data_IF_907934183875
#
_entry.id   IF_907934183875
#
_cell.length_a   1.000
_cell.length_b   1.000
_cell.length_c   1.000
_cell.angle_alpha   90.00
_cell.angle_beta   90.00
_cell.angle_gamma   90.00
#
_symmetry.space_group_name_H-M   'P 1'
#
loop_
_entity.id
_entity.type
_entity.pdbx_description
1 polymer ?
#
# COMPACT_ATOMS: atom_id res chain seq x y z
N UNK A 1 -68.45 -36.62 -29.26
CA UNK A 1 -67.03 -36.48 -29.16
C UNK A 1 -66.66 -35.20 -28.86
N UNK A 2 -66.58 -34.45 -27.27
CA UNK A 2 -66.70 -33.21 -26.94
C UNK A 2 -64.98 -33.30 -26.54
N UNK A 3 -64.15 -32.20 -27.34
CA UNK A 3 -63.13 -31.72 -26.47
C UNK A 3 -62.70 -30.73 -26.19
N UNK A 4 -62.38 -30.82 -24.61
CA UNK A 4 -63.06 -29.52 -23.93
C UNK A 4 -61.33 -29.13 -23.66
N UNK A 5 -60.95 -28.00 -24.44
CA UNK A 5 -60.07 -27.17 -24.52
C UNK A 5 -59.69 -26.72 -23.24
N UNK A 6 -58.65 -26.87 -21.93
CA UNK A 6 -58.01 -26.30 -20.97
C UNK A 6 -57.59 -24.58 -21.35
N UNK A 7 -57.67 -24.12 -20.65
CA UNK A 7 -56.44 -23.01 -21.43
C UNK A 7 -55.73 -22.76 -20.76
N UNK A 8 -54.02 -22.44 -21.21
CA UNK A 8 -52.96 -21.98 -20.54
C UNK A 8 -52.36 -21.54 -19.76
N UNK A 9 -52.28 -21.52 -18.60
CA UNK A 9 -51.87 -21.21 -17.40
C UNK A 9 -50.77 -20.86 -17.98
N UNK A 10 -50.47 -19.31 -17.94
CA UNK A 10 -49.27 -18.75 -18.21
C UNK A 10 -48.74 -18.57 -16.59
N UNK A 11 -47.54 -19.23 -16.22
CA UNK A 11 -46.77 -19.03 -14.71
C UNK A 11 -46.47 -17.83 -15.44
N UNK A 12 -46.04 -17.38 -15.18
CA UNK A 12 -45.51 -15.38 -14.78
C UNK A 12 -44.37 -16.10 -13.78
N UNK A 13 -43.26 -16.36 -13.83
CA UNK A 13 -41.82 -16.83 -12.97
C UNK A 13 -42.10 -15.25 -12.65
N UNK A 14 -42.35 -14.75 -11.51
CA UNK A 14 -41.82 -13.48 -11.13
C UNK A 14 -40.37 -13.87 -10.41
N UNK A 15 -39.53 -13.12 -11.78
CA UNK A 15 -37.92 -13.40 -11.19
C UNK A 15 -37.73 -12.37 -10.06
N UNK A 16 -37.61 -12.70 -9.05
CA UNK A 16 -37.07 -11.53 -8.02
C UNK A 16 -35.73 -11.34 -8.37
N UNK A 17 -35.78 -9.81 -9.01
CA UNK A 17 -34.34 -9.12 -9.00
C UNK A 17 -33.70 -9.17 -7.39
N UNK A 18 -33.12 -9.89 -7.13
CA UNK A 18 -32.26 -9.74 -5.70
C UNK A 18 -31.65 -8.61 -6.54
N UNK A 19 -32.71 -7.81 -5.16
CA UNK A 19 -31.58 -6.16 -5.18
C UNK A 19 -30.09 -6.12 -5.12
N UNK A 20 -29.21 -6.10 -5.86
CA UNK A 20 -28.13 -5.89 -5.62
C UNK A 20 -27.68 -5.28 -4.52
N UNK A 21 -27.73 -6.22 -3.19
CA UNK A 21 -27.37 -5.38 -2.04
C UNK A 21 -26.15 -4.54 -1.60
N UNK A 22 -25.94 -3.68 -1.74
CA UNK A 22 -25.22 -3.17 -1.08
C UNK A 22 -24.18 -3.14 0.52
N UNK A 23 -23.13 -3.63 0.21
CA UNK A 23 -22.38 -4.59 1.56
C UNK A 23 -21.83 -3.51 1.97
N UNK A 24 -21.90 -3.41 3.30
CA UNK A 24 -20.96 -2.49 4.08
C UNK A 24 -19.78 -3.46 4.49
N UNK A 25 -18.52 -2.80 4.76
CA UNK A 25 -17.30 -3.21 5.35
C UNK A 25 -16.88 -2.25 5.96
N UNK A 26 -16.36 -2.52 7.07
CA UNK A 26 -16.24 -1.27 7.84
C UNK A 26 -14.28 -1.58 7.97
N UNK A 27 -13.45 0.04 7.55
CA UNK A 27 -12.24 -0.34 7.53
C UNK A 27 -12.10 0.83 9.00
N UNK A 28 -11.34 -0.39 10.24
CA UNK A 28 -11.29 0.04 11.36
C UNK A 28 -9.44 0.12 11.28
N UNK A 29 -9.42 1.30 12.15
CA UNK A 29 -7.53 1.77 12.75
C UNK A 29 -7.73 2.05 13.95
N UNK A 30 -6.98 0.87 14.76
CA UNK A 30 -6.36 0.70 16.13
C UNK A 30 -4.85 0.55 16.33
N UNK A 31 -4.35 1.77 16.72
CA UNK A 31 -3.02 1.63 17.19
C UNK A 31 -1.77 1.63 15.98
N UNK A 32 -2.26 2.42 14.95
CA UNK A 32 -1.70 2.71 13.69
C UNK A 32 -2.08 1.35 12.77
N UNK A 33 -3.01 0.32 12.97
CA UNK A 33 -2.53 -1.13 12.07
C UNK A 33 -4.45 -0.87 11.40
N UNK A 34 -4.31 -1.31 10.09
CA UNK A 34 -5.50 -1.50 9.47
C UNK A 34 -6.58 -2.89 9.50
N UNK A 35 -7.77 -2.87 9.63
CA UNK A 35 -8.46 -4.14 9.79
C UNK A 35 -9.76 -4.03 8.79
N UNK A 36 -10.45 -4.66 7.81
CA UNK A 36 -11.45 -4.44 7.50
C UNK A 36 -12.34 -5.64 8.22
N UNK A 37 -13.34 -5.26 8.33
CA UNK A 37 -14.56 -5.77 9.31
C UNK A 37 -15.64 -5.80 8.66
N UNK A 38 -16.90 -6.98 9.23
CA UNK A 38 -18.29 -6.83 8.51
C UNK A 38 -19.19 -5.45 9.92
N UNK A 39 -18.37 -5.36 10.84
CA UNK A 39 -18.98 -4.80 11.80
C UNK A 39 -18.28 -3.80 12.18
N UNK A 40 -18.43 -2.74 13.47
CA UNK A 40 -17.40 -1.86 13.71
C UNK A 40 -16.99 -2.80 14.98
N UNK A 41 -15.50 -2.46 15.19
CA UNK A 41 -14.14 -3.04 15.89
C UNK A 41 -14.54 -2.23 17.10
N UNK A 42 -14.48 -3.20 18.77
CA UNK A 42 -14.29 -2.50 19.60
C UNK A 42 -12.92 -1.90 19.88
N UNK A 43 -12.90 -0.61 20.45
CA UNK A 43 -11.35 0.20 20.45
C UNK A 43 -10.91 0.44 19.36
N UNK A 44 -11.61 0.70 18.31
CA UNK A 44 -10.88 0.76 16.67
C UNK A 44 -11.43 2.43 16.13
N UNK A 45 -11.08 3.15 15.58
CA UNK A 45 -11.92 4.07 14.70
C UNK A 45 -12.09 3.45 13.01
N UNK A 46 -13.35 3.09 13.15
CA UNK A 46 -14.41 2.70 11.81
C UNK A 46 -14.67 3.40 10.94
N UNK A 47 -14.45 3.43 9.57
CA UNK A 47 -15.30 4.33 8.81
C UNK A 47 -16.00 2.89 7.94
N UNK A 48 -17.13 3.48 7.60
CA UNK A 48 -17.99 2.29 7.13
C UNK A 48 -17.65 2.64 5.55
N UNK A 49 -17.73 1.59 4.53
CA UNK A 49 -17.55 1.81 3.36
C UNK A 49 -18.38 0.40 2.18
N UNK A 50 -19.72 1.70 1.68
CA UNK A 50 -20.56 0.73 1.01
C UNK A 50 -19.47 0.01 -0.27
N UNK A 51 -19.87 -0.91 -0.62
CA UNK A 51 -19.36 -1.69 -1.64
C UNK A 51 -21.04 -2.17 -2.87
N UNK A 52 -20.74 -1.24 -3.23
CA UNK A 52 -21.51 -1.92 -4.92
C UNK A 52 -20.67 -2.99 -5.81
N UNK A 53 -21.67 -4.29 -5.82
CA UNK A 53 -21.68 -5.40 -5.61
C UNK A 53 -21.39 -5.34 -7.91
N UNK A 54 -22.63 -4.92 -8.08
CA UNK A 54 -22.35 -4.18 -9.46
C UNK A 54 -21.12 -3.84 -10.26
N UNK A 55 -20.01 -2.94 -9.52
CA UNK A 55 -19.40 -2.23 -9.98
C UNK A 55 -18.05 -3.05 -10.39
N UNK A 56 -17.66 -2.35 -11.95
CA UNK A 56 -16.57 -3.37 -12.66
C UNK A 56 -15.35 -3.41 -11.54
N UNK A 57 -14.88 -2.80 -10.10
CA UNK A 57 -13.61 -3.29 -9.77
C UNK A 57 -14.14 -3.09 -7.94
N UNK A 58 -13.79 -3.69 -7.18
CA UNK A 58 -14.20 -3.51 -5.31
C UNK A 58 -12.88 -2.61 -5.12
N UNK A 59 -13.21 -1.35 -4.87
CA UNK A 59 -12.22 -0.24 -4.09
C UNK A 59 -11.33 -1.40 -3.15
N UNK A 60 -10.04 -0.47 -3.50
CA UNK A 60 -9.03 -1.41 -2.11
C UNK A 60 -8.84 -0.56 -1.26
N UNK A 61 -9.94 -1.27 -0.01
CA UNK A 61 -10.16 -0.80 1.14
C UNK A 61 -9.09 -1.05 2.48
N UNK A 62 -7.61 -2.13 1.40
CA UNK A 62 -6.66 -1.70 2.21
C UNK A 62 -5.40 -0.60 2.55
N UNK A 63 -5.89 0.09 1.40
CA UNK A 63 -5.03 1.10 0.63
C UNK A 63 -3.44 0.06 0.43
N UNK A 64 -3.43 -0.91 0.09
CA UNK A 64 -2.12 -1.20 0.09
C UNK A 64 -1.79 -1.97 -1.84
N UNK A 65 -0.85 -1.51 -2.38
CA UNK A 65 -0.69 -2.19 -3.53
C UNK A 65 0.28 -3.58 -3.66
N UNK A 66 -0.16 -4.07 -4.17
CA UNK A 66 0.78 -5.19 -4.73
C UNK A 66 0.02 -6.25 -3.48
N UNK A 67 1.05 -7.42 -3.16
CA UNK A 67 0.35 -8.52 -2.52
C UNK A 67 0.11 -8.72 -1.05
N UNK A 68 -1.05 -8.50 -0.15
CA UNK A 68 -1.25 -8.57 0.91
C UNK A 68 -2.15 -9.84 0.98
N UNK A 69 -1.15 -10.60 2.51
CA UNK A 69 -1.31 -11.91 3.03
C UNK A 69 -2.07 -10.96 4.21
N UNK A 70 -3.03 -11.39 4.78
CA UNK A 70 -3.93 -11.63 5.87
C UNK A 70 -4.61 -12.90 6.27
N UNK A 71 -5.07 -12.97 7.29
CA UNK A 71 -5.92 -13.92 8.12
C UNK A 71 -7.48 -13.37 8.62
N UNK A 72 -8.60 -14.21 8.17
CA UNK A 72 -9.99 -13.77 8.28
C UNK A 72 -10.29 -14.73 9.70
N UNK A 73 -10.56 -13.87 10.43
CA UNK A 73 -11.54 -14.53 11.61
C UNK A 73 -12.63 -13.93 11.42
N UNK A 74 -13.29 -15.26 12.24
CA UNK A 74 -14.46 -14.57 12.72
C UNK A 74 -15.10 -15.03 14.56
N UNK A 75 -15.96 -14.44 14.85
CA UNK A 75 -16.73 -14.08 16.30
C UNK A 75 -18.13 -13.89 16.01
N UNK A 76 -18.81 -13.81 17.53
CA UNK A 76 -20.08 -13.73 17.62
C UNK A 76 -20.04 -12.21 18.34
N UNK A 77 -20.95 -11.12 18.26
CA UNK A 77 -21.06 -9.77 18.30
C UNK A 77 -22.54 -9.85 18.39
N UNK A 78 -23.08 -9.23 19.53
CA UNK A 78 -24.51 -9.12 19.54
C UNK A 78 -25.78 -9.63 18.99
N UNK A 79 -25.16 -11.27 19.02
CA UNK A 79 -25.66 -12.37 18.07
C UNK A 79 -25.75 -12.26 17.17
N UNK A 80 -24.69 -11.47 16.30
CA UNK A 80 -24.65 -11.63 15.05
C UNK A 80 -23.15 -12.45 14.73
N UNK A 81 -22.92 -13.22 13.86
CA UNK A 81 -21.48 -13.82 13.54
C UNK A 81 -20.89 -12.50 12.61
N UNK A 82 -19.64 -12.06 13.33
CA UNK A 82 -18.90 -10.56 12.88
C UNK A 82 -17.88 -11.38 12.03
N UNK A 83 -17.05 -11.33 10.82
CA UNK A 83 -15.79 -11.35 10.48
C UNK A 83 -14.32 -9.74 10.36
N UNK A 84 -13.73 -9.93 10.69
CA UNK A 84 -12.36 -9.32 11.03
C UNK A 84 -11.22 -10.12 9.89
N UNK A 85 -10.26 -8.95 10.19
CA UNK A 85 -9.16 -9.41 9.37
C UNK A 85 -8.02 -8.75 10.58
N UNK A 86 -8.74 -8.77 11.96
CA UNK A 86 -7.83 -8.14 12.96
C UNK A 86 -8.50 -10.07 13.90
N UNK A 87 -7.44 -10.22 14.82
CA UNK A 87 -7.48 -11.04 15.74
C UNK A 87 -8.24 -10.31 17.22
N UNK A 88 -9.87 -10.72 17.42
CA UNK A 88 -10.06 -9.96 18.77
C UNK A 88 -10.55 -10.94 19.63
N UNK A 89 -10.38 -10.49 20.73
CA UNK A 89 -10.61 -11.48 21.90
C UNK A 89 -12.20 -12.28 21.60
N UNK A 90 -11.80 -13.40 21.84
CA UNK A 90 -13.26 -14.84 21.59
C UNK A 90 -13.37 -14.78 19.66
N UNK A 91 -12.45 -14.76 18.89
CA UNK A 91 -12.29 -14.77 17.46
C UNK A 91 -11.51 -15.89 17.44
N UNK A 92 -12.09 -16.95 15.95
CA UNK A 92 -11.54 -18.18 15.53
C UNK A 92 -11.30 -18.12 14.19
N UNK A 93 -10.39 -18.43 13.86
CA UNK A 93 -9.26 -18.43 12.25
C UNK A 93 -10.44 -19.03 11.53
N UNK A 94 -10.28 -18.13 10.65
CA UNK A 94 -11.48 -19.03 9.34
C UNK A 94 -10.46 -19.40 8.57
N UNK A 95 -9.82 -18.39 7.55
CA UNK A 95 -8.57 -18.80 6.63
C UNK A 95 -7.33 -17.77 6.85
N UNK A 96 -6.35 -18.35 5.63
CA UNK A 96 -5.51 -17.61 5.50
C UNK A 96 -5.73 -16.72 3.81
N UNK A 97 -5.45 -15.89 3.77
CA UNK A 97 -5.69 -15.14 1.98
C UNK A 97 -4.60 -14.24 1.72
N UNK A 98 -4.77 -14.36 0.17
CA UNK A 98 -3.88 -13.26 -0.47
C UNK A 98 -4.75 -12.67 -1.29
N UNK A 99 -4.26 -11.49 -1.05
CA UNK A 99 -4.67 -10.21 -1.99
C UNK A 99 -3.79 -9.46 -3.08
N UNK A 100 -3.78 -9.93 -4.51
CA UNK A 100 -2.91 -8.95 -5.38
C UNK A 100 -3.65 -7.74 -5.69
N UNK A 101 -3.41 -6.65 -5.56
CA UNK A 101 -3.66 -5.30 -6.24
C UNK A 101 -3.22 -5.27 -7.48
N UNK A 102 -3.91 -4.35 -8.08
CA UNK A 102 -3.33 -4.66 -9.36
C UNK A 102 -2.52 -3.13 -9.75
N UNK A 103 -1.60 -2.58 -10.31
CA UNK A 103 -0.91 -1.32 -11.13
C UNK A 103 -2.27 -0.33 -11.49
N UNK A 104 -1.99 0.72 -10.82
CA UNK A 104 -3.49 2.10 -11.33
C UNK A 104 -4.93 1.48 -10.70
N UNK A 105 -4.72 0.75 -10.10
CA UNK A 105 -6.17 0.57 -8.85
C UNK A 105 -6.31 1.76 -8.54
N UNK A 106 -7.87 1.89 -8.31
CA UNK A 106 -8.35 2.98 -6.97
C UNK A 106 -7.75 3.55 -6.08
N UNK A 107 -6.57 2.49 -5.57
CA UNK A 107 -6.04 2.42 -4.49
C UNK A 107 -5.61 4.33 -4.53
N UNK A 108 -4.63 4.83 -5.23
CA UNK A 108 -4.50 6.58 -5.49
C UNK A 108 -5.62 6.77 -5.15
N UNK A 109 -7.14 6.96 -4.95
CA UNK A 109 -7.56 7.74 -4.99
C UNK A 109 -7.97 8.16 -2.93
N UNK A 110 -7.51 9.29 -2.75
CA UNK A 110 -7.25 9.44 -0.94
C UNK A 110 -5.72 9.42 -1.25
N UNK A 111 -4.80 9.65 -1.47
CA UNK A 111 -2.88 9.61 -1.14
C UNK A 111 -3.08 11.29 -1.12
N UNK A 112 -3.62 12.22 -1.58
CA UNK A 112 -3.75 13.46 -1.16
C UNK A 112 -3.03 13.88 -3.24
N UNK A 113 -2.82 15.11 -3.15
CA UNK A 113 -1.84 15.85 -4.59
C UNK A 113 -0.85 14.99 -4.53
N UNK A 114 -0.44 13.90 -4.80
CA UNK A 114 1.29 13.10 -5.22
C UNK A 114 1.24 14.38 -5.94
N UNK A 115 2.70 14.93 -5.43
CA UNK A 115 3.00 17.02 -6.16
C UNK A 115 3.45 15.91 -7.57
N UNK A 116 3.59 16.66 -8.01
CA UNK A 116 4.27 17.04 -9.79
C UNK A 116 5.63 16.23 -9.29
N UNK A 117 6.56 16.31 -10.64
CA UNK A 117 7.57 15.43 -10.68
C UNK A 117 8.94 16.73 -10.65
N UNK A 118 9.79 16.61 -9.85
CA UNK A 118 10.33 17.82 -9.86
C UNK A 118 12.42 17.05 -10.37
N UNK A 119 12.75 17.81 -11.16
CA UNK A 119 14.01 17.24 -11.86
C UNK A 119 15.25 18.02 -11.58
N UNK A 120 14.61 19.26 -10.91
CA UNK A 120 15.74 20.65 -10.68
C UNK A 120 16.52 20.18 -9.64
N UNK A 121 16.01 19.97 -8.89
CA UNK A 121 16.87 19.20 -7.39
C UNK A 121 17.60 18.07 -7.46
N UNK A 122 18.96 18.70 -6.58
CA UNK A 122 20.12 17.79 -6.87
C UNK A 122 20.23 17.26 -8.29
N UNK A 123 20.56 17.44 -9.68
CA UNK A 123 20.79 16.88 -10.93
C UNK A 123 21.59 15.54 -10.76
N UNK A 124 22.92 16.03 -10.23
CA UNK A 124 24.09 15.58 -10.11
C UNK A 124 24.22 14.76 -9.17
N UNK A 125 23.87 15.18 -7.85
CA UNK A 125 23.93 13.77 -7.20
C UNK A 125 22.89 12.44 -7.15
N UNK A 126 21.56 12.95 -7.36
CA UNK A 126 21.31 11.85 -7.89
C UNK A 126 21.32 10.57 -8.93
N UNK A 127 21.97 11.68 -10.33
CA UNK A 127 22.57 10.60 -10.96
C UNK A 127 23.88 9.58 -10.83
N UNK A 128 24.59 10.87 -10.15
CA UNK A 128 25.81 9.63 -9.12
C UNK A 128 25.93 9.04 -8.45
N UNK A 129 24.56 8.98 -7.57
CA UNK A 129 23.98 7.74 -6.46
C UNK A 129 24.13 6.57 -7.71
N UNK A 130 22.58 6.81 -8.69
CA UNK A 130 21.71 5.94 -9.40
C UNK A 130 23.10 5.17 -10.05
N UNK A 131 24.19 5.69 -10.93
CA UNK A 131 25.34 5.17 -11.25
C UNK A 131 25.77 4.06 -10.15
N UNK A 132 26.13 4.80 -9.07
CA UNK A 132 27.01 4.51 -8.09
C UNK A 132 26.25 2.74 -7.80
N UNK A 133 25.16 2.80 -7.12
CA UNK A 133 24.01 1.86 -7.25
C UNK A 133 23.74 0.52 -7.93
N UNK A 134 23.11 1.24 -9.06
CA UNK A 134 22.74 0.96 -10.36
C UNK A 134 21.11 0.45 -10.38
N UNK A 135 20.64 1.80 -9.39
CA UNK A 135 19.09 1.56 -9.32
C UNK A 135 18.86 3.22 -9.99
N UNK A 136 17.77 2.74 -10.43
CA UNK A 136 16.61 3.80 -11.46
C UNK A 136 16.99 5.39 -10.40
N UNK A 137 17.24 6.31 -11.32
CA UNK A 137 17.57 7.70 -10.88
C UNK A 137 16.08 7.96 -10.15
N UNK A 138 14.96 7.35 -11.56
CA UNK A 138 13.54 7.68 -11.18
C UNK A 138 12.90 7.30 -9.55
N UNK A 139 13.44 6.38 -9.34
CA UNK A 139 13.23 5.26 -8.47
C UNK A 139 13.52 6.32 -6.92
N UNK A 140 15.11 6.73 -6.81
CA UNK A 140 15.62 7.23 -6.13
C UNK A 140 14.85 9.28 -5.67
N UNK A 141 14.49 9.23 -7.21
CA UNK A 141 13.45 10.98 -6.64
C UNK A 141 12.51 10.60 -6.28
N UNK A 142 11.89 9.62 -6.41
CA UNK A 142 10.69 9.24 -5.87
C UNK A 142 10.68 9.12 -4.06
N UNK A 143 11.57 8.67 -3.58
CA UNK A 143 12.03 8.44 -2.40
C UNK A 143 12.12 9.18 -1.58
N UNK A 144 13.10 10.39 -2.40
CA UNK A 144 13.07 11.58 -1.87
C UNK A 144 12.18 12.25 -1.72
N UNK A 145 11.63 12.41 -2.96
CA UNK A 145 9.77 13.46 -3.00
C UNK A 145 9.61 13.27 -1.98
N UNK A 146 9.12 11.40 -1.48
CA UNK A 146 8.06 11.09 -0.46
C UNK A 146 8.47 11.33 1.00
N UNK A 147 10.00 11.73 0.91
CA UNK A 147 10.61 11.70 2.29
C UNK A 147 10.19 13.36 3.01
N UNK A 148 11.26 13.44 1.95
CA UNK A 148 11.25 15.43 2.11
C UNK A 148 10.96 16.72 1.22
N UNK A 149 10.69 15.92 0.49
CA UNK A 149 10.36 17.18 -0.95
C UNK A 149 11.72 17.74 -1.07
N UNK A 150 12.60 17.05 -0.82
CA UNK A 150 14.25 17.10 -1.43
C UNK A 150 14.91 18.17 -0.34
N UNK A 151 13.74 18.31 0.67
CA UNK A 151 14.79 19.51 1.78
C UNK A 151 15.39 19.22 2.30
N UNK A 152 17.03 19.43 2.28
CA UNK A 152 18.17 19.29 3.01
C UNK A 152 17.87 19.38 4.52
N UNK A 153 17.43 20.26 5.09
CA UNK A 153 17.22 20.66 6.11
C UNK A 153 15.98 19.89 6.96
N UNK A 154 15.23 19.09 6.46
CA UNK A 154 13.97 18.18 6.89
C UNK A 154 14.68 17.24 8.24
N UNK A 155 13.76 17.64 9.15
CA UNK A 155 13.86 16.68 10.58
C UNK A 155 12.44 16.36 10.41
N UNK A 156 12.19 15.13 11.04
CA UNK A 156 11.35 14.24 11.73
C UNK A 156 11.05 13.96 13.08
N UNK A 157 9.66 13.61 13.87
CA UNK A 157 9.18 13.75 14.98
C UNK A 157 10.25 12.04 15.28
N UNK A 158 10.30 11.67 14.53
CA UNK A 158 11.29 10.56 15.26
C UNK A 158 12.51 10.66 15.18
N UNK A 159 13.26 11.81 14.39
CA UNK A 159 15.06 11.85 14.70
C UNK A 159 15.43 11.82 12.87
N UNK A 160 14.54 11.36 11.74
CA UNK A 160 15.22 11.38 10.58
C UNK A 160 15.28 12.27 9.89
N UNK A 161 16.82 13.10 8.94
CA UNK A 161 17.44 13.94 8.71
C UNK A 161 17.99 14.12 7.04
N UNK A 162 17.15 15.50 6.79
CA UNK A 162 17.89 15.67 5.43
C UNK A 162 17.13 15.05 3.85
N UNK A 163 17.53 14.96 2.76
CA UNK A 163 16.68 15.12 1.45
C UNK A 163 16.10 13.18 1.65
N UNK A 164 16.71 12.39 2.36
CA UNK A 164 16.20 11.08 2.07
C UNK A 164 15.98 10.20 3.52
N UNK A 165 15.72 11.49 4.85
CA UNK A 165 15.13 11.08 5.98
C UNK A 165 15.43 9.88 6.73
N UNK A 166 17.22 10.06 6.35
CA UNK A 166 17.85 8.97 7.26
C UNK A 166 17.92 8.61 8.88
N UNK A 167 17.48 7.49 9.48
CA UNK A 167 17.33 7.37 10.89
C UNK A 167 18.43 7.43 11.28
N UNK A 168 18.98 8.02 12.71
CA UNK A 168 20.35 7.89 13.35
C UNK A 168 20.84 6.87 13.36
N UNK A 169 20.69 5.77 12.97
CA UNK A 169 21.13 4.09 13.16
C UNK A 169 21.99 4.19 11.18
N UNK A 170 20.94 4.47 10.52
CA UNK A 170 21.42 4.75 9.03
C UNK A 170 23.11 6.15 9.27
N UNK A 171 22.49 6.36 9.94
CA UNK A 171 23.45 7.45 8.99
C UNK A 171 25.05 7.23 10.06
N UNK A 172 25.05 6.26 11.39
CA UNK A 172 26.12 5.95 11.54
C UNK A 172 26.52 4.59 10.75
N UNK A 173 26.07 3.31 10.13
CA UNK A 173 25.91 2.06 9.45
C UNK A 173 27.34 3.26 8.41
N UNK A 174 26.21 3.99 7.35
CA UNK A 174 26.48 4.55 6.28
C UNK A 174 27.73 5.58 6.42
N UNK A 175 28.28 5.48 7.55
CA UNK A 175 29.75 7.10 7.80
C UNK A 175 29.07 8.57 7.45
N UNK A 176 27.99 8.46 7.26
CA UNK A 176 27.31 9.90 7.40
C UNK A 176 27.98 10.88 8.19
N UNK A 177 28.25 11.91 7.50
CA UNK A 177 29.32 12.94 8.80
C UNK A 177 28.66 14.46 9.09
N UNK A 178 27.60 14.71 8.10
CA UNK A 178 26.73 15.55 7.72
C UNK A 178 25.10 14.86 6.74
N UNK A 179 24.24 14.76 7.45
CA UNK A 179 22.76 14.35 6.83
C UNK A 179 22.10 15.53 6.57
N UNK A 180 22.38 16.65 6.61
CA UNK A 180 22.04 17.68 5.56
C UNK A 180 22.74 17.99 4.53
N UNK A 181 23.72 17.58 3.83
CA UNK A 181 24.05 18.04 2.76
C UNK A 181 23.72 16.29 2.14
N UNK A 182 22.81 17.47 0.91
CA UNK A 182 22.23 16.52 0.02
C UNK A 182 22.69 15.61 -0.31
N UNK A 183 24.18 15.74 -1.02
CA UNK A 183 24.76 15.19 -1.80
C UNK A 183 25.34 13.28 -0.63
N UNK A 184 25.69 13.70 0.63
CA UNK A 184 25.47 12.62 1.48
C UNK A 184 24.66 11.91 1.91
N UNK A 185 23.19 12.53 2.51
CA UNK A 185 22.43 11.66 2.01
C UNK A 185 21.67 11.08 1.24
N UNK A 186 21.36 12.01 0.03
CA UNK A 186 21.11 11.17 -1.08
C UNK A 186 22.25 9.37 -1.25
N UNK A 187 23.26 9.88 -1.22
CA UNK A 187 24.35 8.60 -1.68
C UNK A 187 24.12 7.37 -0.39
N UNK A 188 24.03 7.69 0.71
CA UNK A 188 23.73 6.87 1.81
C UNK A 188 22.42 5.91 1.53
N UNK A 189 21.52 7.28 1.37
CA UNK A 189 19.78 6.49 1.24
C UNK A 189 19.98 5.79 -0.30
N UNK A 190 20.73 6.05 -0.94
CA UNK A 190 20.60 5.25 -2.29
C UNK A 190 21.41 3.72 -2.12
N UNK A 191 22.12 3.57 -1.05
CA UNK A 191 23.38 2.57 -0.88
C UNK A 191 22.23 1.43 0.09
N UNK A 192 21.69 2.10 1.25
CA UNK A 192 20.03 1.51 1.51
C UNK A 192 19.56 0.91 1.08
N UNK A 193 19.07 1.72 0.02
CA UNK A 193 17.68 0.96 -1.26
C UNK A 193 18.59 0.16 -1.84
N UNK A 194 19.46 -0.09 -2.04
CA UNK A 194 20.08 -0.80 -2.67
C UNK A 194 20.55 -2.41 -1.91
N UNK A 195 21.16 -1.76 -0.57
CA UNK A 195 20.75 -3.26 -0.12
C UNK A 195 19.46 -4.13 0.58
N UNK A 196 18.49 -2.94 0.32
CA UNK A 196 16.81 -3.57 0.43
C UNK A 196 16.47 -4.12 -0.79
N UNK A 197 16.97 -3.68 -1.80
CA UNK A 197 16.84 -4.08 -3.11
C UNK A 197 16.88 -6.04 -3.77
N UNK A 198 18.65 -5.73 -2.97
CA UNK A 198 19.42 -7.53 -2.77
C UNK A 198 18.57 -7.99 -1.74
N UNK A 199 18.07 -7.79 -0.58
CA UNK A 199 17.01 -8.56 1.12
C UNK A 199 15.76 -8.70 -0.11
N UNK A 200 14.89 -8.05 -0.57
CA UNK A 200 13.75 -8.32 -0.90
C UNK A 200 13.49 -8.71 -2.77
N UNK A 201 14.64 -9.08 -3.53
CA UNK A 201 14.65 -9.61 -4.48
C UNK A 201 14.12 -8.56 -5.83
N UNK A 202 14.52 -7.13 -5.41
CA UNK A 202 13.95 -6.70 -6.29
C UNK A 202 12.39 -5.93 -6.35
N UNK A 203 11.76 -6.92 -5.42
CA UNK A 203 10.36 -6.11 -5.09
C UNK A 203 10.40 -4.50 -4.15
N UNK A 204 10.10 -3.69 -5.26
CA UNK A 204 10.21 -2.31 -4.95
C UNK A 204 9.00 -1.74 -3.76
N UNK A 205 7.68 -2.88 -3.96
CA UNK A 205 6.67 -1.89 -3.07
C UNK A 205 7.05 -3.01 -1.52
N UNK A 206 8.41 -3.90 -1.38
CA UNK A 206 8.40 -4.58 -0.18
C UNK A 206 9.99 -3.45 0.21
N UNK A 207 10.34 -3.23 -0.70
CA UNK A 207 11.89 -2.08 -0.45
C UNK A 207 10.73 -0.67 -0.19
N UNK A 208 10.36 -0.51 -0.65
CA UNK A 208 9.62 1.05 0.00
C UNK A 208 8.84 1.05 1.26
N UNK A 209 8.35 0.00 1.63
CA UNK A 209 7.59 -0.69 3.07
C UNK A 209 8.79 -0.88 4.20
N UNK A 210 10.19 -1.44 3.90
CA UNK A 210 11.22 -1.09 4.53
C UNK A 210 11.78 -0.69 4.89
N UNK A 211 11.83 0.54 4.09
CA UNK A 211 12.79 1.83 3.92
C UNK A 211 11.76 2.55 4.89
N UNK A 212 10.75 3.14 4.79
CA UNK A 212 9.42 3.63 5.84
C UNK A 212 9.66 2.52 7.04
N UNK A 213 9.09 1.47 6.84
CA UNK A 213 8.91 0.50 8.00
C UNK A 213 9.80 0.14 8.58
N UNK A 214 11.42 0.14 8.34
CA UNK A 214 12.02 -0.87 8.80
C UNK A 214 11.74 -2.10 8.29
N UNK A 215 13.16 -3.41 7.87
CA UNK A 215 12.88 -4.42 7.38
C UNK A 215 12.00 -5.26 8.26
N UNK A 216 12.46 -5.41 9.44
CA UNK A 216 11.84 -6.15 10.85
C UNK A 216 10.67 -6.04 10.98
N UNK A 217 9.88 -4.84 10.31
CA UNK A 217 8.49 -5.10 10.55
C UNK A 217 7.56 -5.62 9.01
N UNK A 218 8.42 -5.56 7.86
CA UNK A 218 7.93 -5.95 6.67
C UNK A 218 8.19 -7.81 7.00
N UNK A 219 9.70 -8.03 7.77
CA UNK A 219 10.22 -9.98 8.17
C UNK A 219 8.67 -10.07 9.03
N UNK A 220 8.12 -9.30 9.86
CA UNK A 220 7.18 -9.76 10.72
C UNK A 220 6.31 -10.01 10.23
N UNK A 221 5.87 -9.08 9.15
CA UNK A 221 4.34 -9.46 8.83
C UNK A 221 4.41 -10.15 7.42
N UNK A 222 5.31 -10.54 6.71
CA UNK A 222 5.88 -11.40 5.58
C UNK A 222 4.97 -10.68 4.57
N UNK A 223 5.35 -9.19 4.39
CA UNK A 223 4.80 -8.34 3.41
C UNK A 223 4.84 -6.65 4.20
N UNK A 224 4.15 -6.10 2.86
CA UNK A 224 4.05 -4.76 3.63
C UNK A 224 2.98 -4.53 5.28
N UNK A 225 3.74 -4.18 6.10
CA UNK A 225 3.05 -4.00 7.24
C UNK A 225 1.56 -3.28 7.20
N UNK A 226 0.92 -3.74 7.66
CA UNK A 226 -0.50 -2.81 8.00
C UNK A 226 -0.94 -1.70 8.97
N UNK A 227 0.23 -0.72 8.83
CA UNK A 227 0.41 0.10 8.96
C UNK A 227 0.32 1.34 8.34
N UNK A 228 -1.17 2.32 8.40
CA UNK A 228 -1.79 3.17 7.61
C UNK A 228 -0.45 3.94 7.11
N UNK A 229 0.54 4.20 7.98
CA UNK A 229 1.70 5.38 7.54
C UNK A 229 2.25 4.83 6.24
N UNK A 230 2.70 3.45 6.16
CA UNK A 230 3.25 2.82 5.46
C UNK A 230 2.48 2.58 4.38
N UNK A 231 1.28 1.91 4.50
CA UNK A 231 0.76 1.72 3.12
C UNK A 231 0.46 3.20 1.88
N UNK A 232 0.45 3.70 2.62
CA UNK A 232 0.07 5.09 2.17
C UNK A 232 1.34 5.84 1.95
N UNK A 233 2.54 5.63 2.32
CA UNK A 233 3.87 5.71 1.50
C UNK A 233 4.20 5.07 0.83
N UNK A 234 4.05 3.72 0.56
CA UNK A 234 4.27 2.78 -0.54
C UNK A 234 3.41 2.86 -1.60
N UNK A 235 2.04 3.39 -1.30
CA UNK A 235 1.26 4.16 -2.80
C UNK A 235 2.02 5.33 -3.15
N UNK A 236 2.29 6.39 -2.42
CA UNK A 236 2.71 7.62 -2.88
C UNK A 236 3.83 7.40 -3.98
N UNK A 237 4.84 6.48 -2.75
CA UNK A 237 6.35 6.35 -3.53
C UNK A 237 6.13 6.05 -4.88
N UNK A 238 4.68 4.77 -5.25
CA UNK A 238 4.82 4.46 -6.43
C UNK A 238 3.62 4.90 -7.49
N UNK A 239 3.04 5.99 -7.15
CA UNK A 239 2.35 7.07 -7.84
C UNK A 239 3.99 7.93 -8.36
N UNK A 240 4.86 8.27 -7.58
CA UNK A 240 5.48 9.46 -7.40
C UNK A 240 6.64 8.50 -8.83
N UNK A 241 7.18 7.46 -8.73
CA UNK A 241 8.07 6.65 -9.31
C UNK A 241 7.71 6.15 -10.96
N UNK A 242 6.58 6.16 -11.11
CA UNK A 242 5.68 6.41 -12.28
C UNK A 242 5.86 7.26 -13.08
N UNK A 243 5.64 8.53 -12.16
CA UNK A 243 5.34 10.28 -12.64
C UNK A 243 7.25 10.42 -13.19
N UNK A 244 7.94 10.23 -12.21
CA UNK A 244 9.19 10.38 -12.36
C UNK A 244 9.79 10.38 -13.85
N UNK A 245 9.93 8.70 -13.85
CA UNK A 245 9.59 7.80 -15.01
C UNK A 245 9.21 8.49 -16.36
N UNK A 246 7.80 9.24 -16.63
CA UNK A 246 7.11 9.72 -17.34
C UNK A 246 8.23 10.83 -17.94
N UNK A 247 8.34 11.34 -16.86
CA UNK A 247 8.90 13.13 -17.06
C UNK A 247 10.40 13.05 -16.97
N UNK A 248 10.91 12.05 -17.07
CA UNK A 248 12.25 11.56 -17.55
C UNK A 248 12.67 10.88 -18.72
N UNK A 249 11.65 10.76 -19.61
CA UNK A 249 11.11 9.45 -20.97
C UNK A 249 11.59 8.52 -20.54
N UNK A 250 11.60 7.89 -19.52
CA UNK A 250 11.58 6.45 -19.67
C UNK A 250 10.32 5.99 -19.96
N UNK A 251 10.59 4.56 -20.57
CA UNK A 251 8.98 3.39 -20.54
C UNK A 251 8.54 2.90 -18.95
N UNK A 252 7.19 2.88 -19.08
CA UNK A 252 6.28 2.79 -18.14
C UNK A 252 6.82 1.63 -17.82
N UNK A 253 7.33 1.59 -16.05
CA UNK A 253 7.61 0.42 -15.22
C UNK A 253 6.80 0.54 -13.89
N UNK A 254 5.83 -0.19 -14.32
CA UNK A 254 4.65 -0.80 -12.99
C UNK A 254 5.57 -1.35 -12.10
N UNK A 255 5.36 -1.06 -10.46
CA UNK A 255 6.09 -1.78 -9.51
C UNK A 255 4.95 -3.58 -9.55
N UNK A 256 6.16 -4.16 -10.22
CA UNK A 256 5.35 -5.35 -10.35
C UNK A 256 5.96 -6.54 -9.03
N UNK A 257 5.60 -6.98 -8.52
CA UNK A 257 5.76 -8.06 -7.91
C UNK A 257 6.67 -9.43 -8.36
N UNK A 258 7.68 -9.31 -8.30
CA UNK A 258 8.46 -10.49 -8.34
C UNK A 258 8.49 -11.47 -7.84
N UNK A 259 8.18 -12.40 -8.73
CA UNK A 259 7.28 -13.73 -7.97
C UNK A 259 8.38 -14.34 -7.58
N UNK A 260 7.77 -15.04 -6.22
CA UNK A 260 8.77 -15.82 -5.50
C UNK A 260 9.45 -16.76 -5.99
N UNK A 261 10.84 -16.95 -6.52
CA UNK A 261 11.49 -17.94 -6.91
C UNK A 261 11.58 -18.96 -5.89
#
# INVERSE_FOLDING_TARGET
MNRIRLPAAVFLVAIASADASARTVWRCVRDGTVSLATAPEPGSKCTANTLDDSAPSVPNLWGQLGVFHGTLYKREQDGATVYSTRNLPGSTKVLDFTVTTPPGSPAHAGLGTVGKPQLAPYPREFRSAAKATGLDEAWLRAIAHAESFFDASAVSTKGAKGVMQLMPDVIGDYGVKDPFSAKQSIAAGAKLLKALEAQYGGDRLLVAAAYNAGAGAVTQYGGVPPYVETQEYVAKVGALYERYRAAMGLPPRTLELVPAQ
#
